data_IF_952082273686
#
_entry.id   IF_952082273686
#
_cell.length_a   1.000
_cell.length_b   1.000
_cell.length_c   1.000
_cell.angle_alpha   90.00
_cell.angle_beta   90.00
_cell.angle_gamma   90.00
#
_symmetry.space_group_name_H-M   'P 1'
#
loop_
_entity.id
_entity.type
_entity.pdbx_description
1 polymer ?
#
# COMPACT_ATOMS: atom_id res chain seq x y z
N UNK A 1 -7.68 18.76 16.79
CA UNK A 1 -6.91 18.19 15.98
C UNK A 1 -6.39 17.15 16.48
N UNK A 2 -6.68 15.76 15.89
CA UNK A 2 -6.47 14.36 16.42
C UNK A 2 -5.34 13.97 16.56
N UNK A 3 -4.17 12.88 17.37
CA UNK A 3 -3.21 12.19 17.36
C UNK A 3 -2.51 11.99 15.84
N UNK A 4 -3.64 11.32 14.81
CA UNK A 4 -3.65 10.57 14.11
C UNK A 4 -3.07 11.13 12.82
N UNK A 5 -3.51 12.53 12.52
CA UNK A 5 -2.66 14.13 11.56
C UNK A 5 -0.94 13.93 12.49
N UNK A 6 -0.87 14.03 13.27
CA UNK A 6 0.46 13.98 13.47
C UNK A 6 1.12 12.46 13.11
N UNK A 7 1.34 11.30 13.38
CA UNK A 7 1.26 10.07 13.43
C UNK A 7 1.36 10.07 11.40
N UNK A 8 0.44 10.52 11.01
CA UNK A 8 0.45 10.19 9.91
C UNK A 8 2.02 11.27 9.13
N UNK A 9 1.91 12.28 9.44
CA UNK A 9 3.52 13.14 8.38
C UNK A 9 4.52 12.45 9.13
N UNK A 10 4.80 12.17 10.34
CA UNK A 10 6.15 11.37 11.01
C UNK A 10 5.83 10.03 9.72
N UNK A 11 4.84 9.30 10.11
CA UNK A 11 4.98 7.92 9.00
C UNK A 11 5.65 8.35 7.38
N UNK A 12 5.06 9.44 6.95
CA UNK A 12 5.29 10.01 6.07
C UNK A 12 6.85 10.47 5.56
N UNK A 13 7.03 11.26 6.50
CA UNK A 13 8.74 11.38 6.33
C UNK A 13 9.74 10.31 6.94
N UNK A 14 9.28 9.83 7.50
CA UNK A 14 10.20 8.83 7.79
C UNK A 14 9.77 7.51 6.82
N UNK A 15 9.43 7.17 6.61
CA UNK A 15 9.00 5.82 6.06
C UNK A 15 9.17 6.01 4.05
N UNK A 16 8.21 7.22 4.00
CA UNK A 16 8.65 7.43 1.97
C UNK A 16 9.70 8.72 1.75
N UNK A 17 9.72 9.57 2.45
CA UNK A 17 9.93 10.69 2.23
C UNK A 17 11.72 10.54 2.51
N UNK A 18 12.05 10.26 3.59
CA UNK A 18 13.68 10.06 3.73
C UNK A 18 14.40 8.85 2.61
N UNK A 19 13.49 7.96 2.97
CA UNK A 19 13.98 6.27 1.77
C UNK A 19 14.34 7.30 0.54
N UNK A 20 13.07 7.84 0.25
CA UNK A 20 13.19 8.57 -1.05
C UNK A 20 14.24 9.33 -1.08
N UNK A 21 14.92 9.72 -0.49
CA UNK A 21 15.76 11.24 -0.29
C UNK A 21 17.86 10.50 -0.66
N UNK A 22 17.41 9.09 0.11
CA UNK A 22 18.75 8.45 0.14
C UNK A 22 18.82 7.45 -0.98
N UNK A 23 17.80 7.08 -1.80
CA UNK A 23 18.20 6.43 -2.95
C UNK A 23 18.20 7.53 -3.99
N UNK A 24 17.47 8.61 -4.13
CA UNK A 24 18.19 9.37 -4.94
C UNK A 24 19.29 10.02 -5.19
N UNK A 25 19.77 10.68 -3.41
CA UNK A 25 21.49 10.57 -3.15
C UNK A 25 22.44 9.77 -4.03
N UNK A 26 21.83 8.33 -3.95
CA UNK A 26 22.65 7.21 -4.41
C UNK A 26 22.55 7.19 -5.57
N UNK A 27 21.27 7.29 -6.78
CA UNK A 27 21.39 7.51 -8.26
C UNK A 27 22.23 8.50 -8.27
N UNK A 28 22.17 9.82 -7.90
CA UNK A 28 22.67 11.22 -8.00
C UNK A 28 24.36 10.66 -8.53
N UNK A 29 24.73 10.31 -6.90
CA UNK A 29 26.27 9.07 -6.95
C UNK A 29 26.56 8.70 -8.00
N UNK A 30 25.41 7.87 -8.40
CA UNK A 30 25.90 6.87 -9.70
C UNK A 30 25.90 7.45 -11.21
N UNK A 31 25.28 8.88 -11.30
CA UNK A 31 25.20 9.59 -12.60
C UNK A 31 24.22 9.46 -12.78
N UNK A 32 22.95 8.58 -12.42
CA UNK A 32 21.14 8.31 -12.77
C UNK A 32 20.72 9.53 -11.97
N UNK A 33 19.63 9.67 -12.88
CA UNK A 33 18.23 10.65 -12.59
C UNK A 33 17.66 10.50 -11.65
N UNK A 34 17.96 11.13 -10.34
CA UNK A 34 16.68 11.33 -9.40
C UNK A 34 15.37 11.26 -9.46
N UNK A 35 14.64 10.25 -9.20
CA UNK A 35 12.89 10.38 -9.46
C UNK A 35 12.16 9.93 -8.47
N UNK A 36 12.23 9.03 -7.14
CA UNK A 36 11.72 8.62 -6.65
C UNK A 36 11.02 10.14 -5.63
N UNK A 37 12.01 11.11 -5.45
CA UNK A 37 11.15 11.93 -4.50
C UNK A 37 9.67 12.92 -5.13
N UNK A 38 10.31 12.99 -6.20
CA UNK A 38 9.30 13.45 -7.65
C UNK A 38 7.73 12.24 -7.54
N UNK A 39 8.01 11.38 -7.82
CA UNK A 39 6.90 9.92 -7.81
C UNK A 39 6.42 9.76 -6.26
N UNK A 40 6.90 10.36 -5.03
CA UNK A 40 6.32 10.38 -3.78
C UNK A 40 5.42 11.85 -4.06
N UNK A 41 5.92 12.95 -4.12
CA UNK A 41 5.10 14.22 -4.34
C UNK A 41 3.49 13.71 -5.69
N UNK A 42 3.74 13.16 -6.49
CA UNK A 42 2.52 12.65 -7.29
C UNK A 42 1.85 11.66 -6.52
N UNK A 43 2.10 10.64 -5.49
CA UNK A 43 1.19 9.81 -4.94
C UNK A 43 0.62 10.60 -3.53
N UNK A 44 1.71 11.38 -3.20
CA UNK A 44 1.10 11.91 -1.50
C UNK A 44 -0.46 13.42 -2.27
N UNK A 45 -0.16 13.82 -3.78
CA UNK A 45 -0.90 14.59 -4.40
C UNK A 45 -2.26 13.83 -4.59
N UNK A 46 -2.32 12.71 -5.58
CA UNK A 46 -2.90 11.96 -5.67
C UNK A 46 -3.96 11.48 -4.48
N UNK A 47 -3.00 10.72 -3.16
CA UNK A 47 -4.13 10.54 -1.95
C UNK A 47 -4.80 11.78 -1.43
N UNK A 48 -4.32 13.14 -1.27
CA UNK A 48 -4.84 14.23 -0.97
C UNK A 48 -6.39 14.31 -2.23
N UNK A 49 -6.28 14.08 -2.82
CA UNK A 49 -7.64 14.20 -4.53
C UNK A 49 -8.60 13.08 -3.94
N UNK A 50 -8.08 12.17 -3.61
CA UNK A 50 -8.93 10.79 -3.25
C UNK A 50 -9.40 10.60 -1.91
N UNK A 51 -9.32 11.35 -1.27
CA UNK A 51 -8.94 11.44 0.40
C UNK A 51 -10.11 11.87 0.90
N UNK A 52 -10.97 13.07 0.50
CA UNK A 52 -12.44 13.18 0.40
C UNK A 52 -13.32 12.16 -0.06
N UNK A 53 -13.19 11.41 -0.94
CA UNK A 53 -13.79 9.91 -0.93
C UNK A 53 -13.81 8.90 -0.25
N UNK A 54 -12.63 8.61 0.16
CA UNK A 54 -11.69 7.16 1.16
C UNK A 54 -12.76 7.85 1.93
N UNK A 55 -12.43 8.72 2.88
CA UNK A 55 -12.65 9.35 4.38
C UNK A 55 -14.16 9.77 5.32
N UNK A 56 -14.97 10.52 3.88
CA UNK A 56 -16.00 10.22 4.29
C UNK A 56 -17.04 9.78 3.91
N UNK A 57 -18.51 9.53 4.85
CA UNK A 57 -19.76 8.19 4.24
C UNK A 57 -20.41 9.07 3.13
N UNK A 58 -20.19 8.68 2.26
CA UNK A 58 -21.44 9.20 1.38
C UNK A 58 -22.55 8.16 1.19
N UNK A 59 -23.92 9.12 1.96
CA UNK A 59 -25.02 8.62 1.85
C UNK A 59 -25.85 8.65 -0.03
N UNK A 60 -25.76 7.42 -0.51
CA UNK A 60 -26.58 7.72 -1.89
C UNK A 60 -27.87 7.05 -2.02
N UNK A 61 -28.94 8.24 -1.69
CA UNK A 61 -30.39 8.22 -1.93
C UNK A 61 -30.44 7.60 -3.14
N UNK A 62 -31.12 6.45 -3.14
CA UNK A 62 -31.29 5.49 -4.28
C UNK A 62 -32.12 4.81 -4.68
N UNK A 63 -33.58 5.37 -3.93
CA UNK A 63 -34.58 5.24 -3.67
C UNK A 63 -35.96 5.13 -5.11
N UNK A 64 -35.19 6.02 -5.96
CA UNK A 64 -35.96 6.18 -7.59
C UNK A 64 -35.00 5.22 -8.21
N UNK A 65 -33.48 5.21 -8.10
CA UNK A 65 -33.25 3.96 -8.99
C UNK A 65 -33.84 2.53 -8.46
N UNK A 66 -33.86 1.84 -7.39
CA UNK A 66 -34.38 0.84 -6.86
C UNK A 66 -35.67 0.47 -7.60
N UNK A 67 -37.13 1.70 -7.67
CA UNK A 67 -37.93 1.83 -7.77
C UNK A 67 -37.99 1.08 -9.71
N UNK A 68 -37.03 2.11 -10.17
CA UNK A 68 -36.72 1.86 -11.84
C UNK A 68 -36.99 0.97 -12.38
N UNK A 69 -35.94 -0.39 -10.77
CA UNK A 69 -35.53 -2.01 -11.20
C UNK A 69 -37.04 -2.86 -11.27
N UNK A 70 -38.20 -2.40 -10.69
CA UNK A 70 -39.28 -2.94 -10.03
C UNK A 70 -40.18 -2.70 -11.31
N UNK A 71 -40.10 -1.25 -12.04
CA UNK A 71 -40.91 -1.11 -13.35
C UNK A 71 -40.56 -1.54 -15.07
N UNK A 72 -39.25 -1.79 -14.90
CA UNK A 72 -38.45 -2.47 -16.05
C UNK A 72 -39.12 -3.65 -17.03
N UNK A 73 -39.69 -3.55 -17.78
CA UNK A 73 -40.31 -5.04 -18.62
C UNK A 73 -39.31 -6.38 -18.26
N UNK A 74 -39.65 -7.53 -17.95
CA UNK A 74 -39.01 -8.53 -17.66
C UNK A 74 -37.67 -8.97 -18.77
N UNK A 75 -38.11 -8.60 -20.66
CA UNK A 75 -37.27 -8.34 -21.41
C UNK A 75 -35.89 -7.53 -21.06
N UNK A 76 -36.05 -6.01 -20.42
CA UNK A 76 -34.89 -5.34 -20.04
C UNK A 76 -33.91 -5.47 -19.20
N UNK A 77 -34.68 -6.05 -18.03
CA UNK A 77 -34.24 -6.33 -16.51
C UNK A 77 -32.52 -7.37 -16.75
N UNK A 78 -32.37 -8.17 -17.50
CA UNK A 78 -31.21 -8.95 -17.50
C UNK A 78 -29.96 -7.52 -18.54
N UNK A 79 -30.27 -6.46 -19.13
CA UNK A 79 -29.56 -5.91 -19.76
C UNK A 79 -29.44 -4.27 -18.83
N UNK A 80 -30.40 -4.33 -17.78
CA UNK A 80 -30.31 -2.91 -16.83
C UNK A 80 -30.37 -3.43 -15.67
N UNK A 81 -29.53 -4.41 -15.30
CA UNK A 81 -29.92 -4.13 -13.44
C UNK A 81 -29.13 -3.98 -12.40
N UNK A 82 -29.43 -2.96 -12.36
CA UNK A 82 -29.51 -1.67 -10.90
C UNK A 82 -29.62 -2.59 -9.80
N UNK A 83 -29.65 -3.69 -9.55
CA UNK A 83 -30.21 -4.35 -8.23
C UNK A 83 -29.41 -5.51 -7.95
N UNK A 84 -28.06 -5.75 -8.35
CA UNK A 84 -27.22 -6.85 -8.38
C UNK A 84 -27.05 -7.32 -6.90
N UNK A 85 -27.32 -6.89 -5.76
CA UNK A 85 -26.94 -6.55 -4.23
C UNK A 85 -27.87 -7.52 -3.33
N UNK A 86 -27.55 -8.60 -2.92
CA UNK A 86 -26.11 -8.79 -2.37
C UNK A 86 -25.25 -9.57 -3.17
N UNK A 87 -24.39 -9.51 -3.74
CA UNK A 87 -23.52 -10.56 -4.84
C UNK A 87 -22.29 -10.96 -3.44
N UNK A 88 -22.51 -12.99 -3.96
CA UNK A 88 -21.86 -13.75 -3.58
C UNK A 88 -20.35 -13.58 -3.02
N UNK A 89 -20.06 -13.83 -2.04
CA UNK A 89 -17.85 -13.15 -2.21
C UNK A 89 -17.65 -13.72 -3.77
N UNK A 90 -17.50 -14.27 -4.31
CA UNK A 90 -17.11 -14.78 -5.57
C UNK A 90 -17.23 -13.72 -7.03
N UNK A 91 -18.62 -13.46 -6.49
CA UNK A 91 -18.80 -11.87 -7.86
C UNK A 91 -18.65 -10.77 -7.25
N UNK A 92 -18.59 -10.77 -5.98
CA UNK A 92 -17.96 -9.62 -5.08
C UNK A 92 -15.82 -9.06 -5.97
N UNK A 93 -15.84 -10.61 -5.37
CA UNK A 93 -14.30 -10.21 -6.13
C UNK A 93 -13.93 -10.36 -7.17
N UNK A 94 -15.17 -10.88 -8.69
CA UNK A 94 -15.04 -10.76 -9.72
C UNK A 94 -15.32 -9.29 -10.17
N UNK A 95 -16.66 -8.77 -9.68
CA UNK A 95 -16.84 -7.33 -9.82
C UNK A 95 -15.79 -6.62 -9.75
N UNK A 96 -14.90 -6.18 -8.34
CA UNK A 96 -13.72 -5.56 -8.30
C UNK A 96 -12.36 -5.92 -9.40
N UNK A 97 -12.05 -6.67 -9.42
CA UNK A 97 -11.41 -7.41 -10.62
C UNK A 97 -11.49 -6.76 -11.83
N UNK A 98 -13.03 -6.58 -12.30
CA UNK A 98 -12.98 -6.29 -13.72
C UNK A 98 -12.97 -4.47 -13.46
N UNK A 99 -13.57 -3.91 -12.64
CA UNK A 99 -13.03 -2.81 -11.92
C UNK A 99 -12.17 -2.41 -12.39
N UNK A 100 -11.09 -2.63 -11.70
CA UNK A 100 -9.87 -2.46 -12.05
C UNK A 100 -9.16 -2.66 -13.30
N UNK A 101 -9.35 -3.37 -14.00
CA UNK A 101 -9.31 -4.02 -15.33
C UNK A 101 -9.65 -2.78 -16.36
N UNK A 102 -10.95 -2.92 -16.48
CA UNK A 102 -11.91 -1.13 -16.97
C UNK A 102 -10.99 -0.28 -16.45
N UNK A 103 -10.43 0.30 -15.06
CA UNK A 103 -10.21 1.34 -14.97
C UNK A 103 -8.95 1.69 -15.31
N UNK A 104 -7.96 0.26 -15.54
CA UNK A 104 -6.69 0.12 -15.99
C UNK A 104 -6.92 0.79 -17.45
N UNK A 105 -7.92 -0.38 -18.76
CA UNK A 105 -7.78 0.11 -19.97
C UNK A 105 -8.45 1.54 -20.27
N UNK A 106 -9.69 1.94 -19.64
CA UNK A 106 -10.38 2.99 -19.83
C UNK A 106 -10.16 4.41 -19.40
N UNK A 107 -9.85 3.90 -17.98
CA UNK A 107 -9.05 5.68 -17.25
C UNK A 107 -7.92 5.70 -17.36
N UNK A 108 -6.86 5.06 -17.49
CA UNK A 108 -5.19 5.10 -17.16
C UNK A 108 -4.85 4.94 -18.59
N UNK A 109 -5.78 4.55 -19.54
CA UNK A 109 -5.38 4.36 -21.47
C UNK A 109 -4.30 3.45 -21.35
N UNK A 110 -4.15 2.28 -20.43
CA UNK A 110 -3.18 1.29 -20.59
C UNK A 110 -4.32 -0.55 -21.29
N UNK A 111 -4.08 0.28 -23.23
CA UNK A 111 -5.03 -0.99 -23.34
C UNK A 111 -4.14 -2.28 -23.61
N UNK A 112 -3.15 -2.25 -23.34
CA UNK A 112 -2.20 -3.53 -23.97
C UNK A 112 -2.99 -4.37 -22.73
N UNK A 113 -2.68 -6.12 -23.08
CA UNK A 113 -2.84 -6.71 -22.18
C UNK A 113 -0.96 -7.05 -21.34
N UNK A 114 -1.31 -6.78 -19.84
CA UNK A 114 -0.02 -7.41 -19.33
C UNK A 114 1.09 -8.38 -20.10
N UNK A 115 2.35 -7.65 -20.41
CA UNK A 115 3.30 -8.30 -21.10
C UNK A 115 4.20 -8.95 -20.72
N UNK A 116 4.82 -9.72 -20.87
CA UNK A 116 5.79 -10.86 -20.06
C UNK A 116 6.84 -9.91 -19.72
N UNK A 117 7.35 -8.94 -20.57
CA UNK A 117 8.37 -7.99 -20.07
C UNK A 117 8.29 -7.20 -18.73
N UNK A 118 6.39 -6.77 -18.76
CA UNK A 118 5.85 -6.31 -17.68
C UNK A 118 6.33 -7.28 -16.39
N UNK A 119 5.75 -8.40 -16.26
CA UNK A 119 5.29 -9.75 -15.91
C UNK A 119 7.11 -9.54 -15.07
N UNK A 120 7.97 -10.07 -15.54
CA UNK A 120 9.54 -10.00 -15.48
C UNK A 120 9.65 -8.96 -14.33
N UNK A 121 9.50 -7.57 -15.13
CA UNK A 121 10.10 -6.28 -14.05
C UNK A 121 9.37 -6.57 -13.00
N UNK A 122 7.95 -7.00 -12.67
CA UNK A 122 7.47 -7.16 -11.44
C UNK A 122 7.57 -8.05 -10.71
N UNK A 123 8.07 -9.25 -11.34
CA UNK A 123 9.16 -10.11 -10.47
C UNK A 123 10.32 -9.79 -9.88
N UNK A 124 10.89 -8.81 -10.54
CA UNK A 124 12.19 -8.18 -10.12
C UNK A 124 11.94 -7.27 -8.94
N UNK A 125 10.88 -6.80 -9.29
CA UNK A 125 10.23 -5.21 -7.79
C UNK A 125 9.66 -6.02 -6.60
N UNK A 126 9.70 -7.62 -6.73
CA UNK A 126 8.88 -8.50 -5.64
C UNK A 126 9.98 -9.02 -4.77
N UNK A 127 11.01 -9.47 -6.02
CA UNK A 127 12.63 -9.48 -5.10
C UNK A 127 13.25 -9.03 -4.50
N UNK A 128 13.34 -7.42 -4.99
CA UNK A 128 13.80 -6.37 -4.58
C UNK A 128 13.00 -6.21 -2.85
N UNK A 129 12.17 -6.00 -3.17
CA UNK A 129 11.00 -5.81 -1.99
C UNK A 129 11.09 -7.05 -0.95
N UNK A 130 11.34 -8.54 -1.48
CA UNK A 130 11.59 -9.23 -0.08
C UNK A 130 12.65 -9.35 0.43
N UNK A 131 13.78 -9.01 -0.14
CA UNK A 131 15.44 -9.10 0.22
C UNK A 131 15.40 -7.74 0.73
N UNK A 132 14.73 -6.79 0.41
CA UNK A 132 14.70 -5.44 1.10
C UNK A 132 14.28 -5.18 2.71
N UNK A 133 13.02 -6.20 3.37
CA UNK A 133 12.20 -6.74 4.14
C UNK A 133 13.06 -7.85 4.54
N UNK A 134 13.70 -8.79 4.34
CA UNK A 134 14.80 -10.00 4.96
C UNK A 134 16.22 -8.89 5.54
N UNK A 135 16.80 -8.12 4.59
CA UNK A 135 18.40 -7.27 5.43
C UNK A 135 17.31 -6.05 6.72
N UNK A 136 16.13 -5.65 6.34
CA UNK A 136 15.45 -5.09 7.48
C UNK A 136 15.22 -5.78 8.31
N UNK A 137 14.95 -7.09 8.44
CA UNK A 137 14.50 -7.81 9.62
C UNK A 137 15.64 -8.29 10.53
N UNK A 138 16.88 -9.01 9.55
CA UNK A 138 17.78 -9.74 9.76
C UNK A 138 18.61 -8.49 10.71
N UNK A 139 18.74 -7.06 9.88
CA UNK A 139 19.27 -5.94 10.64
C UNK A 139 18.77 -6.13 12.43
N UNK A 140 16.98 -5.96 12.52
CA UNK A 140 16.65 -5.63 13.62
C UNK A 140 16.70 -6.52 14.62
N UNK A 141 16.44 -8.15 14.47
CA UNK A 141 17.20 -8.92 14.65
C UNK A 141 18.41 -8.96 15.32
N UNK A 142 19.47 -8.75 14.92
CA UNK A 142 20.57 -8.52 15.44
C UNK A 142 20.78 -7.67 15.95
N UNK A 143 20.24 -6.60 16.43
CA UNK A 143 20.40 -5.33 17.31
C UNK A 143 19.48 -5.74 18.70
N UNK A 144 18.91 -6.40 18.48
CA UNK A 144 17.96 -7.33 19.77
C UNK A 144 18.74 -8.29 20.30
N UNK A 145 19.28 -8.94 19.36
CA UNK A 145 20.62 -10.01 19.92
C UNK A 145 21.63 -9.12 20.76
N UNK A 146 22.08 -8.18 19.81
CA UNK A 146 23.43 -7.98 20.68
C UNK A 146 22.88 -6.84 21.85
N UNK A 147 21.97 -6.56 22.17
CA UNK A 147 21.54 -6.03 23.49
C UNK A 147 21.11 -6.95 24.58
N UNK A 148 20.84 -8.04 23.85
CA UNK A 148 20.68 -9.01 25.03
C UNK A 148 21.83 -9.97 25.55
N UNK A 149 22.88 -10.14 24.47
CA UNK A 149 23.99 -10.57 24.64
C UNK A 149 25.00 -9.35 25.99
N UNK A 150 24.82 -8.35 25.49
CA UNK A 150 25.77 -7.24 26.19
C UNK A 150 25.33 -7.33 28.17
N UNK A 151 23.30 -7.20 28.02
CA UNK A 151 23.15 -7.15 29.26
C UNK A 151 23.20 -8.44 30.08
N UNK A 152 23.53 -9.87 29.33
CA UNK A 152 23.85 -10.79 30.00
C UNK A 152 25.22 -10.75 30.46
N UNK A 153 26.02 -10.53 29.74
CA UNK A 153 27.27 -9.91 30.27
C UNK A 153 27.57 -9.35 31.09
N UNK A 154 27.10 -8.45 31.58
CA UNK A 154 27.02 -7.44 32.41
C UNK A 154 26.07 -8.25 33.65
N UNK A 155 25.19 -8.81 33.53
CA UNK A 155 24.63 -9.69 34.57
C UNK A 155 25.03 -10.59 35.19
N UNK A 156 25.94 -11.78 34.55
CA UNK A 156 27.46 -12.24 34.56
C UNK A 156 28.42 -11.66 35.65
N UNK A 157 28.73 -11.01 34.66
CA UNK A 157 29.94 -10.26 35.51
C UNK A 157 29.48 -9.35 36.57
N UNK A 158 28.59 -9.19 36.77
CA UNK A 158 28.14 -8.00 38.60
C UNK A 158 27.70 -9.48 39.42
N UNK A 159 27.17 -10.48 38.77
CA UNK A 159 27.16 -11.54 39.71
C UNK A 159 28.16 -12.20 40.20
N UNK A 160 29.27 -12.40 39.62
CA UNK A 160 31.00 -12.95 39.53
C UNK A 160 31.93 -11.80 40.48
N UNK A 161 31.05 -10.72 40.33
CA UNK A 161 31.84 -9.75 41.62
C UNK A 161 31.07 -9.70 42.71
N UNK A 162 30.14 -10.02 42.92
CA UNK A 162 29.30 -10.43 44.46
C UNK A 162 29.72 -11.59 45.01
N UNK A 163 29.96 -12.63 43.91
CA UNK A 163 30.44 -13.84 44.62
C UNK A 163 31.65 -13.96 45.07
N UNK A 164 32.61 -13.21 44.71
CA UNK A 164 33.87 -12.63 45.10
C UNK A 164 34.05 -11.69 46.44
N UNK A 165 32.97 -11.31 46.87
CA UNK A 165 33.15 -10.22 48.43
C UNK A 165 33.05 -10.92 49.18
#
# INVERSE_FOLDING_TARGET
MTNYFFIFYINVLLFHVLPALFIDLMLLLAGRSPFLLKLQRKIYIANIAVSQFIFNQWLFVNDNSKRLHTNLPDEDKDAFDINQLPLTEDERYTYYANCCDYGRRYLIKEYEDITEETRANNKRMYFLDCFTKFLFYSWMAWTVFYKINVVNILLISLRDYWDRL
#
